data_IF_561585033604
#
_entry.id   IF_561585033604
#
_cell.length_a   1.000
_cell.length_b   1.000
_cell.length_c   1.000
_cell.angle_alpha   90.00
_cell.angle_beta   90.00
_cell.angle_gamma   90.00
#
_symmetry.space_group_name_H-M   'P 1'
#
loop_
_entity.id
_entity.type
_entity.pdbx_description
1 polymer ?
#
# COMPACT_ATOMS: atom_id res chain seq x y z
N UNK A 1 1.76 -22.36 18.79
CA UNK A 1 2.55 -20.89 20.12
C UNK A 1 3.18 -20.03 20.08
N UNK A 2 2.91 -18.99 18.80
CA UNK A 2 3.19 -17.79 18.65
C UNK A 2 3.76 -16.69 18.98
N UNK A 3 3.80 -16.84 20.52
CA UNK A 3 4.51 -15.99 21.41
C UNK A 3 5.86 -16.04 22.09
N UNK A 4 6.04 -15.07 21.73
CA UNK A 4 7.74 -15.14 22.96
C UNK A 4 7.56 -14.15 24.23
N UNK A 5 8.91 -14.39 25.25
CA UNK A 5 8.93 -13.54 25.75
C UNK A 5 10.27 -12.91 26.57
N UNK A 6 9.70 -11.59 26.13
CA UNK A 6 11.87 -10.72 25.66
C UNK A 6 11.33 -9.94 27.42
N UNK A 7 12.57 -9.93 27.94
CA UNK A 7 13.20 -9.05 29.10
C UNK A 7 13.28 -7.44 28.70
N UNK A 8 12.21 -6.85 29.31
CA UNK A 8 11.98 -5.32 29.29
C UNK A 8 12.87 -5.09 29.95
N UNK A 9 14.35 -4.34 29.01
CA UNK A 9 15.40 -3.36 29.84
C UNK A 9 14.71 -2.14 30.35
N UNK A 10 14.24 -2.07 31.03
CA UNK A 10 14.40 -0.86 31.59
C UNK A 10 14.91 -0.65 33.25
N UNK A 11 15.86 1.37 33.18
CA UNK A 11 16.66 0.66 34.01
C UNK A 11 16.44 1.47 35.43
N UNK A 12 16.38 0.23 36.27
CA UNK A 12 16.20 -0.08 37.58
C UNK A 12 14.59 -0.55 37.87
N UNK A 13 14.33 -1.47 36.99
CA UNK A 13 13.29 -2.86 36.86
C UNK A 13 13.93 -3.95 36.78
N UNK A 14 13.93 -5.38 37.64
CA UNK A 14 14.16 -6.68 37.49
C UNK A 14 12.61 -7.09 37.17
N UNK A 15 12.84 -7.99 36.32
CA UNK A 15 12.16 -9.26 36.21
C UNK A 15 10.97 -8.92 35.52
N UNK A 16 10.53 -7.57 34.72
CA UNK A 16 9.50 -7.54 33.88
C UNK A 16 9.63 -8.22 32.43
N UNK A 17 8.79 -9.04 31.68
CA UNK A 17 8.83 -9.66 31.06
C UNK A 17 7.36 -8.79 30.01
N UNK A 18 7.52 -8.64 28.71
CA UNK A 18 7.13 -8.49 27.58
C UNK A 18 6.49 -9.39 26.91
N UNK A 19 5.67 -9.77 26.33
CA UNK A 19 4.83 -10.53 25.44
C UNK A 19 5.08 -9.80 23.84
N UNK A 20 6.15 -10.62 23.13
CA UNK A 20 6.38 -10.41 21.59
C UNK A 20 6.08 -11.60 20.68
N UNK A 21 5.71 -11.14 19.53
CA UNK A 21 5.80 -12.07 18.50
C UNK A 21 7.00 -13.28 18.23
N UNK A 22 7.03 -13.91 18.18
CA UNK A 22 7.71 -15.17 17.60
C UNK A 22 8.11 -14.99 16.17
N UNK A 23 9.95 -14.98 16.43
CA UNK A 23 10.45 -14.17 14.93
C UNK A 23 9.81 -15.61 14.12
N UNK A 24 9.41 -16.91 14.13
CA UNK A 24 8.39 -17.94 13.34
C UNK A 24 7.28 -17.09 12.81
N UNK A 25 6.30 -16.53 13.70
CA UNK A 25 5.37 -15.85 13.51
C UNK A 25 5.51 -14.86 12.29
N UNK A 26 6.39 -14.27 12.66
CA UNK A 26 6.50 -12.95 11.62
C UNK A 26 7.38 -13.49 10.46
N UNK A 27 7.89 -14.51 10.36
CA UNK A 27 8.18 -15.65 9.42
C UNK A 27 7.14 -15.65 8.24
N UNK A 28 6.16 -16.31 8.56
CA UNK A 28 5.16 -16.86 8.17
C UNK A 28 4.15 -15.49 7.72
N UNK A 29 4.12 -14.44 8.44
CA UNK A 29 3.79 -13.71 8.14
C UNK A 29 3.66 -12.90 6.27
N UNK A 30 5.38 -13.06 6.49
CA UNK A 30 5.69 -12.79 5.21
C UNK A 30 6.38 -13.33 4.50
N UNK A 31 6.03 -14.58 4.30
CA UNK A 31 5.52 -16.04 3.50
C UNK A 31 4.20 -15.82 3.21
N UNK A 32 3.41 -15.65 3.88
CA UNK A 32 1.69 -15.76 3.37
C UNK A 32 1.54 -14.41 2.53
N UNK A 33 2.36 -13.10 2.97
CA UNK A 33 2.04 -11.98 2.48
C UNK A 33 2.93 -12.09 1.10
N UNK A 34 3.74 -12.49 0.69
CA UNK A 34 4.73 -12.73 -0.36
C UNK A 34 4.24 -13.66 -1.72
N UNK A 35 3.36 -14.63 -0.89
CA UNK A 35 2.71 -15.59 -1.91
C UNK A 35 1.35 -14.60 -2.19
N UNK A 36 0.45 -13.69 -1.84
CA UNK A 36 -0.55 -13.19 -2.05
C UNK A 36 0.08 -12.37 -3.11
N UNK A 37 1.09 -11.32 -3.01
CA UNK A 37 2.01 -10.42 -3.88
C UNK A 37 2.54 -10.87 -4.87
N UNK A 38 2.72 -12.28 -5.06
CA UNK A 38 3.74 -12.97 -6.11
C UNK A 38 2.70 -12.23 -7.91
N UNK A 39 3.80 -11.51 -8.32
CA UNK A 39 3.60 -11.41 -9.96
C UNK A 39 2.85 -12.00 -10.22
N UNK A 40 3.04 -13.57 -10.49
CA UNK A 40 2.65 -14.67 -11.40
C UNK A 40 1.31 -14.96 -10.96
N UNK A 41 0.45 -14.70 -9.61
CA UNK A 41 -0.63 -15.15 -9.80
C UNK A 41 -1.78 -14.05 -9.96
N UNK A 42 -2.67 -14.83 -11.13
CA UNK A 42 -3.67 -14.39 -11.69
C UNK A 42 -4.61 -13.51 -10.75
N UNK A 43 -5.01 -12.37 -11.11
CA UNK A 43 -5.82 -11.90 -10.23
C UNK A 43 -5.60 -9.90 -10.53
N UNK A 44 -6.41 -9.39 -9.90
CA UNK A 44 -6.58 -7.87 -10.13
C UNK A 44 -5.93 -7.17 -8.70
N UNK A 45 -5.06 -6.04 -8.63
CA UNK A 45 -4.52 -5.39 -7.69
C UNK A 45 -5.67 -5.41 -6.37
N UNK A 46 -7.11 -5.05 -6.80
CA UNK A 46 -8.15 -4.84 -6.06
C UNK A 46 -8.05 -6.40 -4.86
N UNK A 47 -8.20 -7.34 -5.63
CA UNK A 47 -8.15 -8.60 -5.09
C UNK A 47 -7.42 -8.64 -3.88
N UNK A 48 -5.91 -8.70 -4.44
CA UNK A 48 -4.61 -8.49 -3.65
C UNK A 48 -4.69 -7.74 -2.21
N UNK A 49 -5.41 -6.30 -2.58
CA UNK A 49 -5.55 -5.63 -1.57
C UNK A 49 -6.49 -5.86 -0.45
N UNK A 50 -7.61 -6.81 -1.01
CA UNK A 50 -8.70 -7.51 -0.08
C UNK A 50 -8.06 -7.86 0.87
N UNK A 51 -6.91 -9.59 0.11
CA UNK A 51 -6.38 -10.87 0.69
C UNK A 51 -5.22 -10.04 2.13
N UNK A 52 -4.36 -9.04 1.51
CA UNK A 52 -3.70 -8.31 2.41
C UNK A 52 -4.50 -7.80 3.48
N UNK A 53 -5.71 -7.13 3.69
CA UNK A 53 -6.14 -6.36 4.29
C UNK A 53 -6.92 -7.75 5.60
N UNK A 54 -7.30 -8.87 4.93
CA UNK A 54 -7.91 -10.12 5.76
C UNK A 54 -6.96 -10.50 6.59
N UNK A 55 -5.80 -11.04 5.30
CA UNK A 55 -4.65 -11.25 6.29
C UNK A 55 -3.49 -10.49 7.35
N UNK A 56 -3.49 -9.10 7.25
CA UNK A 56 -3.53 -8.07 8.58
C UNK A 56 -4.23 -8.30 9.48
N UNK A 57 -6.07 -8.00 9.61
CA UNK A 57 -6.63 -7.74 10.39
C UNK A 57 -6.64 -9.59 11.13
N UNK A 58 -6.88 -10.44 10.42
CA UNK A 58 -6.39 -11.40 11.47
C UNK A 58 -5.51 -11.62 12.10
N UNK A 59 -4.08 -11.60 11.59
CA UNK A 59 -2.95 -11.51 12.37
C UNK A 59 -2.72 -10.50 13.51
N UNK A 60 -3.34 -9.13 13.14
CA UNK A 60 -3.46 -8.08 14.35
C UNK A 60 -4.36 -8.51 15.36
N UNK A 61 -5.49 -9.16 15.04
CA UNK A 61 -6.60 -9.63 16.21
C UNK A 61 -6.29 -10.61 16.71
N UNK A 62 -5.26 -11.39 16.35
CA UNK A 62 -4.10 -12.76 16.72
C UNK A 62 -3.61 -12.29 17.67
N UNK A 63 -2.47 -11.18 17.43
CA UNK A 63 -1.43 -10.46 18.40
C UNK A 63 -1.77 -9.37 19.01
N UNK A 64 -3.00 -8.95 19.23
CA UNK A 64 -3.33 -7.68 19.97
C UNK A 64 -2.93 -7.47 21.07
N UNK A 65 -2.24 -8.61 21.65
CA UNK A 65 -1.77 -8.49 22.97
C UNK A 65 -0.63 -8.06 23.53
N UNK A 66 0.05 -8.32 22.05
CA UNK A 66 1.72 -8.28 21.80
C UNK A 66 2.09 -6.28 21.46
N UNK A 67 3.10 -5.94 21.96
CA UNK A 67 3.55 -4.51 20.87
C UNK A 67 4.31 -5.05 19.84
N UNK A 68 3.46 -4.32 18.64
CA UNK A 68 3.84 -4.75 17.41
C UNK A 68 4.06 -3.63 16.36
N UNK A 69 3.49 -2.52 16.82
CA UNK A 69 3.22 -1.50 15.79
C UNK A 69 4.64 -0.96 14.82
N UNK A 70 6.19 -0.52 16.00
CA UNK A 70 6.67 -0.47 15.02
C UNK A 70 6.83 -1.37 13.83
N UNK A 71 7.21 -3.01 14.08
CA UNK A 71 7.48 -4.05 13.27
C UNK A 71 6.47 -4.10 12.02
N UNK A 72 5.20 -3.61 12.50
CA UNK A 72 4.14 -4.05 11.17
C UNK A 72 4.73 -2.57 10.17
N UNK A 73 4.43 -1.59 10.65
CA UNK A 73 5.02 -0.56 9.66
C UNK A 73 5.86 -1.00 8.86
N UNK A 74 7.20 -1.55 9.49
CA UNK A 74 8.13 -1.68 8.35
C UNK A 74 7.91 -3.02 7.63
N UNK A 75 6.71 -3.91 7.86
CA UNK A 75 6.58 -4.90 6.95
C UNK A 75 5.42 -4.44 5.69
N UNK A 76 4.50 -3.17 6.42
CA UNK A 76 3.83 -2.90 5.85
C UNK A 76 4.14 -1.97 4.35
N UNK A 77 5.53 -1.40 4.67
CA UNK A 77 5.99 -0.78 3.98
C UNK A 77 6.50 -1.63 2.66
N UNK A 78 7.37 -2.44 3.17
CA UNK A 78 7.88 -4.18 2.16
C UNK A 78 6.66 -4.87 0.94
N UNK A 79 5.33 -4.63 1.87
CA UNK A 79 4.28 -5.19 1.19
C UNK A 79 3.90 -4.00 -0.05
N UNK A 80 3.63 -2.80 0.38
CA UNK A 80 3.52 -1.57 -0.26
C UNK A 80 4.71 -0.96 -2.08
N UNK A 81 5.65 -1.64 -1.51
CA UNK A 81 7.17 -1.81 -2.84
C UNK A 81 6.38 -2.95 -3.61
N UNK A 82 6.41 -4.04 -3.39
CA UNK A 82 5.55 -5.47 -4.02
C UNK A 82 4.46 -5.26 -4.78
N UNK A 83 3.60 -4.46 -4.06
CA UNK A 83 2.51 -3.85 -4.68
C UNK A 83 2.94 -2.97 -6.13
N UNK A 84 3.33 -2.06 -5.86
CA UNK A 84 4.07 -1.24 -6.37
C UNK A 84 4.79 -2.02 -7.82
N UNK A 85 5.95 -3.02 -7.89
CA UNK A 85 6.31 -3.39 -8.78
C UNK A 85 5.16 -4.55 -9.38
N UNK A 86 4.09 -4.69 -8.65
CA UNK A 86 3.07 -5.44 -9.74
C UNK A 86 2.08 -4.99 -10.39
N UNK A 87 1.87 -3.45 -9.94
CA UNK A 87 0.94 -2.78 -10.84
C UNK A 87 1.75 -1.99 -11.79
N UNK A 88 3.26 -1.60 -11.57
CA UNK A 88 3.95 -1.34 -12.65
C UNK A 88 4.15 -2.74 -14.09
N UNK A 89 4.18 -3.67 -13.55
CA UNK A 89 4.38 -4.71 -14.23
C UNK A 89 3.06 -5.23 -15.38
N UNK A 90 1.98 -5.30 -14.31
CA UNK A 90 0.34 -4.79 -15.08
C UNK A 90 0.43 -3.77 -16.11
N UNK A 91 1.27 -2.99 -15.77
CA UNK A 91 0.98 -1.68 -16.98
C UNK A 91 1.75 -1.80 -18.21
N UNK A 92 1.99 -2.93 -18.33
CA UNK A 92 3.42 -3.44 -19.50
C UNK A 92 2.68 -2.63 -21.10
N UNK A 93 1.54 -2.45 -21.05
CA UNK A 93 0.91 -1.91 -21.92
C UNK A 93 0.47 -0.35 -22.13
N UNK A 94 1.52 0.66 -22.93
CA UNK A 94 1.48 1.91 -22.24
C UNK A 94 -0.06 2.87 -22.63
N UNK A 95 -0.99 2.02 -23.41
CA UNK A 95 -2.31 2.44 -23.59
C UNK A 95 -2.79 2.38 -22.43
N UNK A 96 -3.19 0.90 -21.30
CA UNK A 96 -3.65 0.96 -20.31
C UNK A 96 -3.55 1.95 -19.10
N UNK A 97 -1.86 2.48 -19.42
CA UNK A 97 -1.52 3.68 -18.22
C UNK A 97 -1.90 4.88 -18.61
N UNK A 98 -1.92 5.40 -19.79
CA UNK A 98 -3.09 6.53 -20.22
C UNK A 98 -4.58 6.08 -19.67
N UNK A 99 -4.63 5.17 -20.05
CA UNK A 99 -6.36 5.23 -19.63
C UNK A 99 -6.91 5.28 -18.15
N UNK A 100 -5.95 4.51 -17.30
CA UNK A 100 -5.96 4.58 -16.13
C UNK A 100 -5.65 6.09 -15.40
N UNK A 101 -4.97 6.63 -16.10
CA UNK A 101 -4.26 8.02 -15.49
C UNK A 101 -5.41 8.93 -15.77
N UNK A 102 -5.85 8.60 -16.80
CA UNK A 102 -7.45 9.34 -17.57
C UNK A 102 -8.13 9.93 -16.47
N UNK A 103 -8.59 7.87 -15.85
CA UNK A 103 -9.39 7.96 -15.12
C UNK A 103 -9.21 8.56 -13.69
N UNK A 104 -8.14 8.28 -13.22
CA UNK A 104 -7.25 8.86 -11.65
C UNK A 104 -7.35 10.62 -12.48
N UNK A 105 -7.35 11.18 -12.86
CA UNK A 105 -7.21 12.66 -13.21
C UNK A 105 -8.61 13.20 -13.34
N UNK A 106 -9.02 12.43 -13.62
CA UNK A 106 -10.55 13.42 -14.25
C UNK A 106 -11.85 13.91 -13.27
N UNK A 107 -10.79 14.18 -11.67
CA UNK A 107 -11.58 14.70 -10.24
C UNK A 107 -10.82 16.09 -9.95
N UNK A 108 -9.48 16.32 -10.99
CA UNK A 108 -8.88 17.51 -11.04
C UNK A 108 -10.17 18.25 -12.00
N UNK A 109 -11.02 19.20 -11.52
CA UNK A 109 -11.72 19.80 -12.05
C UNK A 109 -10.65 21.52 -13.33
N UNK A 110 -10.67 21.64 -14.23
CA UNK A 110 -9.85 22.26 -14.86
C UNK A 110 -10.94 23.52 -13.78
N UNK A 111 -10.80 24.08 -13.20
CA UNK A 111 -11.24 25.59 -12.91
C UNK A 111 -10.51 26.56 -13.65
N UNK A 112 -11.16 27.30 -14.33
CA UNK A 112 -11.02 28.71 -14.91
C UNK A 112 -10.09 28.80 -15.86
N UNK A 113 -10.07 29.07 -17.21
CA UNK A 113 -9.77 29.87 -18.12
C UNK A 113 -10.78 30.18 -18.98
N UNK A 114 -11.84 31.22 -18.54
CA UNK A 114 -12.38 31.81 -19.98
C UNK A 114 -11.32 32.34 -20.47
N UNK A 115 -11.29 32.04 -22.03
CA UNK A 115 -10.54 32.98 -22.81
C UNK A 115 -11.23 33.98 -23.32
N UNK A 116 -11.66 35.13 -23.19
CA UNK A 116 -12.07 36.31 -23.75
C UNK A 116 -11.30 36.39 -25.42
N UNK A 117 -12.44 36.30 -26.47
CA UNK A 117 -12.06 36.80 -27.38
C UNK A 117 -11.97 37.94 -28.13
N UNK A 118 -10.77 38.61 -28.18
CA UNK A 118 -10.64 40.07 -28.43
C UNK A 118 -9.71 40.13 -29.73
N UNK A 119 -10.77 41.10 -30.10
CA UNK A 119 -9.72 41.46 -31.62
C UNK A 119 -9.63 40.15 -33.21
N UNK A 120 -10.03 40.84 -34.07
CA UNK A 120 -10.47 42.11 -34.80
C UNK A 120 -10.95 42.06 -36.28
N UNK A 121 -11.39 42.71 -36.27
CA UNK A 121 -12.43 42.99 -37.98
C UNK A 121 -11.31 43.84 -38.49
N UNK A 122 -10.70 43.34 -39.89
CA UNK A 122 -10.33 44.16 -40.81
C UNK A 122 -11.27 44.06 -42.10
N UNK A 123 -11.54 44.98 -42.24
CA UNK A 123 -12.24 45.88 -43.41
C UNK A 123 -11.03 45.59 -44.53
N UNK A 124 -11.35 45.02 -45.60
CA UNK A 124 -11.02 45.34 -46.95
C UNK A 124 -12.33 45.12 -47.93
N UNK A 125 -12.78 46.16 -48.73
CA UNK A 125 -12.14 46.85 -48.99
C UNK A 125 -12.19 46.62 -51.05
N UNK A 126 -12.80 46.77 -51.40
CA UNK A 126 -13.30 46.72 -52.89
C UNK A 126 -14.63 46.50 -53.31
#
# INVERSE_FOLDING_TARGET
MGYCYVPTYEKGTKGKYQLVVSGKSWANLKQEARQITRKTTPGSIAERIIQLKALQRGWLNYFRMASISGKLRDVDSWIRNRLRYCIWHQWKKRERRRKNLLRLGDSAKPDTHHHHNTGKITTTGL
#
